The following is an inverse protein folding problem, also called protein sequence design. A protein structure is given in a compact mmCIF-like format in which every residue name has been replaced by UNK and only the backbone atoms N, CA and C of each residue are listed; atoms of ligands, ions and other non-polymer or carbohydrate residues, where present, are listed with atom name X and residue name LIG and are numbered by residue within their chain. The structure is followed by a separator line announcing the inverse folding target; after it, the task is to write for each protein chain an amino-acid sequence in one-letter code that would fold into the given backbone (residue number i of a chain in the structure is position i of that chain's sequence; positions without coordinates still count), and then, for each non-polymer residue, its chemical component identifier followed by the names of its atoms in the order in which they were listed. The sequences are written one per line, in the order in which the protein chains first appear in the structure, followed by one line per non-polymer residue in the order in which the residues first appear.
data_IF_334973789536
#
_entry.id   IF_334973789536
#
_cell.length_a   1.000
_cell.length_b   1.000
_cell.length_c   1.000
_cell.angle_alpha   90.00
_cell.angle_beta   90.00
_cell.angle_gamma   90.00
#
_symmetry.space_group_name_H-M   'P 1'
#
loop_
_entity.id
_entity.type
_entity.pdbx_description
1 polymer ?
#
# COMPACT_ATOMS: atom_id res chain seq x y z
N UNK A 1 -16.26 -23.27 18.89
CA UNK A 1 -17.62 -23.72 19.53
C UNK A 1 -17.91 -23.07 20.29
N UNK A 2 -19.46 -22.87 19.60
CA UNK A 2 -20.50 -21.04 19.92
C UNK A 2 -20.97 -20.93 20.94
N UNK A 3 -20.70 -20.22 21.56
CA UNK A 3 -21.58 -19.61 23.05
C UNK A 3 -22.21 -18.69 22.98
N UNK A 4 -23.50 -19.50 23.58
CA UNK A 4 -25.03 -18.41 22.98
C UNK A 4 -25.16 -17.40 23.61
N UNK A 5 -24.50 -17.41 25.10
CA UNK A 5 -24.11 -16.13 25.61
C UNK A 5 -24.10 -14.66 24.84
N UNK A 6 -23.24 -14.80 24.08
CA UNK A 6 -22.69 -13.53 23.29
C UNK A 6 -23.85 -12.98 22.70
N UNK A 7 -24.49 -11.82 22.62
CA UNK A 7 -25.23 -11.51 21.56
C UNK A 7 -24.19 -11.33 19.95
N UNK A 8 -25.34 -11.35 18.69
CA UNK A 8 -24.31 -11.20 17.80
C UNK A 8 -24.45 -9.56 17.72
N UNK A 9 -23.52 -9.49 17.23
CA UNK A 9 -23.29 -8.13 16.70
C UNK A 9 -22.82 -7.79 15.17
N UNK A 10 -23.29 -7.03 14.63
CA UNK A 10 -22.96 -7.11 13.11
C UNK A 10 -21.54 -6.04 13.26
N UNK A 11 -20.24 -6.20 12.33
CA UNK A 11 -19.07 -5.78 12.55
C UNK A 11 -19.28 -4.44 12.02
N UNK A 12 -18.52 -3.63 12.31
CA UNK A 12 -18.25 -2.29 11.66
C UNK A 12 -17.84 -2.58 10.23
N UNK A 13 -17.94 -2.07 9.43
CA UNK A 13 -17.62 -2.16 8.17
C UNK A 13 -16.76 -0.93 7.18
N UNK A 14 -16.76 -0.09 8.34
CA UNK A 14 -15.37 1.13 8.32
C UNK A 14 -13.86 0.57 8.33
N UNK A 15 -13.10 1.69 7.77
CA UNK A 15 -11.60 1.48 8.42
C UNK A 15 -11.55 1.69 9.99
N UNK A 16 -10.84 0.65 10.48
CA UNK A 16 -10.37 0.72 11.49
C UNK A 16 -8.90 0.39 11.81
N UNK A 17 -8.24 0.83 13.27
CA UNK A 17 -6.88 0.20 13.73
C UNK A 17 -7.71 -1.54 14.53
N UNK A 18 -6.86 -2.43 13.92
CA UNK A 18 -7.05 -3.64 14.75
C UNK A 18 -5.68 -3.28 16.13
N UNK A 19 -5.80 -3.43 17.12
CA UNK A 19 -4.79 -3.63 18.14
C UNK A 19 -3.82 -4.93 17.75
N UNK A 20 -2.68 -4.73 17.64
CA UNK A 20 -1.87 -6.58 17.56
C UNK A 20 -2.18 -7.44 15.95
N UNK A 21 -3.05 -6.70 15.24
CA UNK A 21 -2.77 -7.13 14.27
C UNK A 21 -2.42 -6.66 12.91
N UNK A 22 -3.13 -4.74 13.15
CA UNK A 22 -2.87 -4.11 11.77
C UNK A 22 -3.55 -3.11 11.78
N UNK A 23 -3.86 -3.05 10.66
CA UNK A 23 -5.26 -2.12 10.27
C UNK A 23 -6.24 -2.43 8.70
N UNK A 24 -7.21 -2.03 8.96
CA UNK A 24 -8.22 -2.17 7.63
C UNK A 24 -8.49 -0.18 7.52
N UNK A 25 -8.77 -0.64 6.14
CA UNK A 25 -8.62 0.86 5.19
C UNK A 25 -9.72 0.64 4.10
N UNK A 26 -10.70 1.37 3.88
CA UNK A 26 -11.87 1.19 3.65
C UNK A 26 -12.05 2.52 2.87
N UNK A 27 -12.92 2.83 1.46
CA UNK A 27 -13.26 3.33 0.85
C UNK A 27 -14.98 4.17 1.06
N UNK A 28 -15.37 2.85 0.91
CA UNK A 28 -17.19 2.47 1.02
C UNK A 28 -17.35 1.26 1.45
N UNK A 29 -18.88 1.28 2.57
CA UNK A 29 -18.41 -0.17 3.46
C UNK A 29 -19.48 -0.96 3.14
N UNK A 30 -19.97 -1.36 1.67
CA UNK A 30 -21.20 -2.32 0.99
C UNK A 30 -21.22 -2.02 -0.51
N UNK A 31 -20.95 -1.57 -0.85
CA UNK A 31 -21.43 -1.38 -2.15
C UNK A 31 -20.39 -2.48 -3.46
N UNK A 32 -19.25 -3.01 -3.29
CA UNK A 32 -18.59 -3.87 -3.59
C UNK A 32 -17.79 -3.18 -4.96
N UNK A 33 -17.98 -2.14 -4.90
CA UNK A 33 -17.04 -0.75 -5.96
C UNK A 33 -16.01 0.12 -4.86
N UNK A 34 -15.90 -0.23 -3.84
CA UNK A 34 -14.92 0.64 -2.99
C UNK A 34 -13.88 -0.27 -3.06
N UNK A 35 -12.85 0.70 -2.61
CA UNK A 35 -11.26 -0.22 -2.57
C UNK A 35 -11.78 -0.48 -0.86
N UNK A 36 -10.67 -1.72 -0.58
CA UNK A 36 -10.25 -2.11 0.58
C UNK A 36 -9.02 -2.46 0.75
N UNK A 37 -8.36 -2.13 1.80
CA UNK A 37 -6.84 -2.60 1.91
C UNK A 37 -6.83 -2.90 3.61
N UNK A 38 -5.93 -4.47 3.67
CA UNK A 38 -6.04 -4.80 4.99
C UNK A 38 -3.67 -4.75 5.23
N UNK A 39 -3.30 -3.86 6.03
CA UNK A 39 -2.20 -4.36 6.37
C UNK A 39 -2.18 -4.83 7.33
N UNK A 40 -1.19 -6.01 7.21
CA UNK A 40 -0.46 -6.61 8.39
C UNK A 40 0.47 -5.63 9.27
N UNK A 41 0.37 -5.44 10.63
CA UNK A 41 1.53 -4.77 11.58
C UNK A 41 1.32 -5.17 12.80
N UNK A 42 1.31 -6.47 13.08
CA UNK A 42 0.85 -7.10 15.05
C UNK A 42 1.52 -8.34 14.78
N UNK A 43 1.42 -8.49 16.33
CA UNK A 43 2.24 -9.96 16.36
C UNK A 43 1.41 -10.98 16.54
N UNK A 44 1.10 -11.84 15.86
CA UNK A 44 0.55 -13.29 15.99
C UNK A 44 1.27 -14.58 16.27
N UNK A 45 0.92 -15.09 17.25
CA UNK A 45 1.71 -16.34 17.50
C UNK A 45 1.88 -17.60 16.69
N UNK A 46 0.89 -18.08 15.77
CA UNK A 46 1.28 -19.16 14.96
C UNK A 46 0.59 -19.55 13.92
N UNK A 47 1.09 -20.25 13.10
CA UNK A 47 0.53 -20.30 11.37
C UNK A 47 0.62 -18.94 10.55
N UNK A 48 1.59 -18.30 10.45
CA UNK A 48 1.86 -17.00 10.12
C UNK A 48 2.96 -17.60 8.87
N UNK A 49 2.73 -17.07 7.72
CA UNK A 49 3.91 -16.78 7.02
C UNK A 49 4.71 -15.48 7.11
N UNK A 50 6.01 -15.03 6.73
CA UNK A 50 7.01 -14.50 6.88
C UNK A 50 6.29 -12.76 6.24
N UNK A 51 5.23 -12.73 6.21
CA UNK A 51 4.47 -11.36 5.93
C UNK A 51 3.99 -10.64 6.62
N UNK A 52 5.36 -9.96 7.60
CA UNK A 52 4.77 -9.05 8.26
C UNK A 52 5.12 -7.60 7.59
N UNK A 53 4.28 -6.66 8.10
CA UNK A 53 3.92 -5.48 7.05
C UNK A 53 3.77 -5.73 5.91
N UNK A 54 3.41 -6.48 5.59
CA UNK A 54 2.57 -6.94 4.39
C UNK A 54 1.07 -6.27 3.88
N UNK A 55 0.29 -5.95 3.02
CA UNK A 55 -0.57 -5.78 2.48
C UNK A 55 -1.39 -6.31 1.36
N UNK A 56 -2.96 -5.99 1.69
CA UNK A 56 -3.71 -6.83 0.61
C UNK A 56 -4.32 -5.81 0.30
N UNK A 57 -4.32 -5.46 -1.41
CA UNK A 57 -5.21 -4.56 -2.15
C UNK A 57 -6.30 -4.75 -2.78
N UNK A 58 -7.31 -4.34 -2.62
CA UNK A 58 -8.12 -4.42 -3.69
C UNK A 58 -8.77 -3.36 -3.84
N UNK A 59 -8.73 -2.71 -5.35
CA UNK A 59 -8.59 -1.33 -5.86
C UNK A 59 -10.23 -1.00 -6.76
N UNK A 60 -11.37 -0.45 -5.94
CA UNK A 60 -12.44 -0.03 -6.93
C UNK A 60 -13.19 -1.26 -6.96
N UNK A 61 -13.64 -2.62 -6.12
CA UNK A 61 -14.02 -3.12 -5.93
C UNK A 61 -13.12 -4.42 -6.99
N UNK A 62 -12.07 -4.46 -7.03
CA UNK A 62 -10.85 -5.70 -7.85
C UNK A 62 -10.01 -5.95 -6.88
N UNK A 63 -9.63 -7.50 -6.88
CA UNK A 63 -8.42 -7.94 -6.36
C UNK A 63 -7.55 -7.37 -7.05
N UNK A 64 -6.66 -6.43 -6.61
CA UNK A 64 -5.29 -5.66 -7.52
C UNK A 64 -3.78 -6.28 -7.00
N UNK A 65 -3.18 -6.06 -5.49
CA UNK A 65 -2.39 -6.67 -4.77
C UNK A 65 -2.66 -7.37 -3.87
N UNK A 66 -2.18 -9.08 -3.99
CA UNK A 66 -2.70 -10.10 -3.29
C UNK A 66 -1.85 -10.44 -2.67
N UNK A 67 -1.54 -10.85 -1.20
CA UNK A 67 -0.41 -11.26 -0.71
C UNK A 67 -0.19 -12.76 -0.50
N UNK A 68 0.90 -12.96 -1.34
CA UNK A 68 1.04 -14.56 -1.48
C UNK A 68 0.40 -15.40 -2.05
N UNK A 69 -0.63 -15.23 -3.16
CA UNK A 69 -0.77 -15.68 -3.87
C UNK A 69 0.16 -17.02 -4.17
N UNK A 70 -0.05 -18.23 -3.78
CA UNK A 70 -0.87 -19.14 -4.18
C UNK A 70 -1.33 -20.15 -3.08
N UNK A 71 -2.06 -19.84 -1.99
CA UNK A 71 -1.76 -20.90 -0.89
C UNK A 71 -1.01 -21.32 -0.28
N UNK A 72 0.12 -21.45 -1.00
CA UNK A 72 0.78 -22.56 -0.26
C UNK A 72 1.64 -21.85 1.11
N UNK A 73 1.01 -23.06 2.08
CA UNK A 73 1.56 -22.67 3.61
C UNK A 73 3.54 -22.12 3.13
N UNK A 74 3.48 -21.39 3.99
CA UNK A 74 5.25 -21.16 3.72
C UNK A 74 5.31 -20.25 2.57
N UNK A 75 4.79 -19.71 2.04
CA UNK A 75 5.39 -18.35 1.26
C UNK A 75 6.21 -17.59 2.09
N UNK A 76 7.11 -17.42 1.13
CA UNK A 76 8.65 -16.48 1.37
C UNK A 76 8.13 -15.14 1.39
N UNK A 77 8.88 -14.38 2.31
CA UNK A 77 8.49 -12.87 2.74
C UNK A 77 8.97 -12.28 1.02
N UNK A 78 9.45 -12.91 0.36
CA UNK A 78 9.59 -12.07 -1.10
C UNK A 78 8.13 -11.78 -2.06
N UNK A 79 7.83 -12.99 -1.64
CA UNK A 79 6.15 -13.39 -2.51
C UNK A 79 5.22 -12.64 -1.76
N UNK A 80 5.52 -11.86 -0.56
CA UNK A 80 4.33 -10.72 -0.09
C UNK A 80 4.59 -9.52 -0.16
N UNK A 81 3.51 -8.57 -0.23
CA UNK A 81 3.65 -7.42 -0.66
C UNK A 81 3.86 -6.63 0.65
N UNK A 82 5.56 -6.44 0.94
CA UNK A 82 5.93 -6.34 1.75
C UNK A 82 7.98 -5.95 1.34
N UNK A 83 8.35 -4.99 2.43
CA UNK A 83 9.97 -5.14 2.15
C UNK A 83 10.60 -6.29 3.35
N UNK A 84 11.80 -6.50 2.24
CA UNK A 84 12.82 -7.81 2.75
C UNK A 84 14.09 -7.17 2.38
N UNK A 85 14.44 -7.77 3.66
CA UNK A 85 16.33 -7.80 3.23
C UNK A 85 16.84 -8.93 3.50
N UNK A 86 18.24 -9.25 2.06
CA UNK A 86 18.17 -10.78 2.04
C UNK A 86 17.11 -11.44 1.41
N UNK A 87 16.18 -10.96 1.22
CA UNK A 87 14.90 -12.00 0.90
C UNK A 87 14.48 -12.27 2.13
N UNK A 88 14.37 -11.62 3.22
CA UNK A 88 14.05 -12.46 4.46
C UNK A 88 12.62 -11.52 5.38
N UNK A 89 11.77 -11.70 6.04
CA UNK A 89 11.01 -10.85 6.26
C UNK A 89 11.29 -10.38 7.70
N UNK A 90 10.37 -9.46 8.79
CA UNK A 90 10.60 -8.97 9.67
C UNK A 90 9.62 -9.52 10.87
N UNK A 91 9.76 -9.53 11.55
CA UNK A 91 8.99 -10.62 12.96
C UNK A 91 7.57 -10.04 13.42
N UNK A 92 7.50 -8.70 13.85
CA UNK A 92 6.51 -7.54 14.24
C UNK A 92 6.65 -6.21 13.93
N UNK A 93 5.12 -5.90 13.33
CA UNK A 93 5.05 -4.65 13.25
C UNK A 93 4.19 -3.77 14.31
N UNK A 94 4.02 -2.73 14.28
CA UNK A 94 3.12 -1.92 15.37
C UNK A 94 2.53 -1.04 14.44
N UNK A 95 1.08 -0.67 14.52
CA UNK A 95 0.41 0.76 14.11
C UNK A 95 0.87 1.47 15.01
N UNK A 96 1.37 2.35 14.76
CA UNK A 96 2.06 3.66 15.62
C UNK A 96 0.94 5.12 15.73
N UNK A 97 0.23 4.96 13.94
CA UNK A 97 -0.84 5.83 13.97
C UNK A 97 -1.80 5.45 12.97
N UNK A 98 -3.03 5.69 13.17
CA UNK A 98 -4.18 5.59 12.33
C UNK A 98 -5.08 6.61 12.61
N UNK A 99 -5.77 7.45 11.25
CA UNK A 99 -6.92 8.00 10.99
C UNK A 99 -7.53 7.52 10.02
N UNK A 100 -8.71 7.58 10.09
CA UNK A 100 -9.50 7.60 8.88
C UNK A 100 -10.42 8.83 8.51
N UNK A 101 -10.97 9.28 7.22
CA UNK A 101 -12.00 10.56 7.25
C UNK A 101 -12.50 9.84 5.48
N UNK A 102 -13.54 10.91 5.36
CA UNK A 102 -14.18 10.83 4.04
C UNK A 102 -13.31 10.71 2.71
N UNK A 103 -12.46 11.35 2.96
CA UNK A 103 -11.55 11.68 1.69
C UNK A 103 -10.26 10.77 1.85
N UNK A 104 -9.65 10.61 2.72
CA UNK A 104 -8.42 9.67 2.79
C UNK A 104 -8.06 8.52 4.12
N UNK A 105 -7.75 7.76 4.09
CA UNK A 105 -7.10 7.10 4.91
C UNK A 105 -5.70 6.82 5.09
N UNK A 106 -4.98 7.07 6.44
CA UNK A 106 -3.66 7.04 6.88
C UNK A 106 -3.51 6.40 7.90
N UNK A 107 -2.77 5.27 7.81
CA UNK A 107 -1.56 4.26 8.74
C UNK A 107 0.05 4.33 8.54
N UNK A 108 0.26 4.43 9.45
CA UNK A 108 1.69 4.38 9.74
C UNK A 108 2.03 3.50 10.85
N UNK A 109 2.85 2.53 10.24
CA UNK A 109 3.47 0.85 10.94
C UNK A 109 5.02 0.84 11.11
N UNK A 110 4.88 0.93 11.94
CA UNK A 110 7.27 0.60 12.50
C UNK A 110 7.15 -0.86 12.69
N UNK A 111 7.83 -1.26 11.40
CA UNK A 111 8.16 -2.64 10.89
C UNK A 111 9.63 -3.01 11.70
N UNK A 112 9.80 -3.82 13.09
CA UNK A 112 10.98 -3.29 14.09
C UNK A 112 12.26 -4.26 13.29
N UNK A 113 13.14 -4.02 13.29
CA UNK A 113 14.33 -4.47 12.81
C UNK A 113 14.40 -5.89 13.95
N UNK A 114 14.76 -6.97 13.13
CA UNK A 114 14.87 -8.36 13.47
C UNK A 114 15.24 -8.38 15.26
N UNK A 115 14.83 -9.39 16.01
CA UNK A 115 14.77 -9.37 17.43
C UNK A 115 14.56 -10.34 18.06
N UNK A 116 13.50 -11.31 17.35
CA UNK A 116 12.94 -12.79 17.42
C UNK A 116 14.36 -13.99 17.62
N UNK A 117 13.83 -14.50 18.72
CA UNK A 117 14.97 -15.82 19.34
C UNK A 117 14.85 -16.95 18.65
N UNK A 118 13.63 -17.50 17.64
CA UNK A 118 13.00 -19.02 17.44
C UNK A 118 13.94 -18.94 16.00
N UNK A 119 14.44 -18.05 15.16
CA UNK A 119 15.46 -18.51 14.47
C UNK A 119 16.67 -18.30 14.51
N UNK A 120 17.32 -19.65 14.55
CA UNK A 120 18.72 -19.31 14.93
C UNK A 120 19.69 -18.54 13.60
N UNK A 121 19.10 -17.93 12.55
CA UNK A 121 19.74 -17.89 11.77
C UNK A 121 20.47 -16.48 12.00
N UNK A 122 20.01 -15.23 12.74
CA UNK A 122 20.57 -13.74 12.73
C UNK A 122 21.00 -13.51 14.10
N UNK A 123 21.82 -13.80 15.18
CA UNK A 123 22.13 -14.29 15.75
C UNK A 123 23.44 -13.08 16.10
N UNK A 124 23.66 -12.23 15.25
CA UNK A 124 24.63 -10.94 15.21
C UNK A 124 23.94 -9.81 15.16
N UNK A 125 25.16 -8.96 15.57
CA UNK A 125 24.24 -7.35 15.73
C UNK A 125 23.96 -6.53 14.41
N UNK A 126 24.97 -7.67 13.61
CA UNK A 126 25.52 -6.92 12.26
C UNK A 126 24.00 -6.80 11.13
N UNK A 127 23.19 -7.39 11.06
CA UNK A 127 21.93 -7.47 10.20
C UNK A 127 20.83 -6.75 10.92
N UNK A 128 20.53 -5.94 11.57
CA UNK A 128 19.63 -5.07 12.00
C UNK A 128 19.05 -4.10 11.32
N UNK A 129 18.34 -4.61 10.39
CA UNK A 129 17.61 -3.99 9.17
C UNK A 129 16.15 -3.97 9.86
N UNK A 130 15.39 -2.68 9.30
CA UNK A 130 13.74 -2.67 9.45
C UNK A 130 13.20 -1.22 8.91
N UNK A 131 11.73 -1.21 8.88
CA UNK A 131 11.75 -0.30 7.86
C UNK A 131 10.26 0.10 8.55
N UNK A 132 9.69 1.25 8.43
CA UNK A 132 8.31 2.29 8.84
C UNK A 132 7.38 2.32 7.47
N UNK A 133 6.53 1.71 7.33
CA UNK A 133 5.51 1.59 6.27
C UNK A 133 4.49 2.82 6.41
N UNK A 134 4.06 3.41 5.65
CA UNK A 134 2.73 4.67 5.80
C UNK A 134 2.27 4.49 4.39
N UNK A 135 1.02 3.95 4.58
CA UNK A 135 0.04 3.81 4.09
C UNK A 135 -0.70 4.94 3.48
N UNK A 136 -1.46 5.93 2.44
CA UNK A 136 -2.57 6.47 2.51
C UNK A 136 -3.46 6.11 0.96
N UNK A 137 -4.53 5.74 1.57
CA UNK A 137 -5.91 5.34 0.72
C UNK A 137 -6.68 6.42 0.29
N UNK A 138 -6.08 7.03 -0.98
CA UNK A 138 -7.16 8.20 -1.34
C UNK A 138 -8.48 7.33 -1.83
N UNK A 139 -9.66 8.30 -1.64
CA UNK A 139 -10.92 7.96 -1.26
C UNK A 139 -11.82 8.67 -2.87
N UNK A 140 -12.61 8.25 -3.38
CA UNK A 140 -13.63 9.02 -4.01
C UNK A 140 -15.23 9.05 -3.27
N UNK A 141 -15.33 10.55 -3.17
CA UNK A 141 -16.48 10.58 -2.43
C UNK A 141 -17.84 9.68 -3.32
N UNK A 142 -17.54 9.00 -3.90
CA UNK A 142 -18.48 8.03 -4.82
C UNK A 142 -17.75 6.57 -5.10
N UNK A 143 -18.84 5.33 -4.59
CA UNK A 143 -18.10 4.27 -5.46
C UNK A 143 -18.07 3.92 -6.24
N UNK A 144 -16.72 3.33 -7.06
CA UNK A 144 -15.99 3.06 -8.23
C UNK A 144 -15.89 4.57 -8.66
N UNK A 145 -15.75 5.45 -8.12
CA UNK A 145 -14.81 6.38 -8.45
C UNK A 145 -12.94 6.51 -8.68
N UNK A 146 -12.41 7.34 -9.28
CA UNK A 146 -11.24 7.23 -8.78
C UNK A 146 -10.51 6.86 -7.01
N UNK A 147 -10.06 5.80 -6.86
CA UNK A 147 -9.02 5.67 -5.67
C UNK A 147 -8.00 5.09 -5.95
N UNK A 148 -7.28 5.69 -5.19
CA UNK A 148 -5.93 4.92 -5.26
C UNK A 148 -4.91 4.98 -4.00
N UNK A 149 -4.13 4.09 -4.07
CA UNK A 149 -3.07 3.81 -2.31
C UNK A 149 -1.45 4.69 -2.55
N UNK A 150 -1.40 5.16 -1.87
CA UNK A 150 0.13 5.67 -1.75
C UNK A 150 0.49 4.70 -0.76
N UNK A 151 1.95 4.30 -0.96
CA UNK A 151 2.95 3.25 -0.14
C UNK A 151 4.28 4.33 -0.26
N UNK A 152 4.32 4.07 1.13
CA UNK A 152 5.69 4.38 1.56
C UNK A 152 6.34 4.07 2.51
N UNK A 153 8.22 3.27 1.99
CA UNK A 153 8.84 2.57 3.08
C UNK A 153 9.96 3.30 3.10
N UNK A 154 10.36 3.98 4.58
CA UNK A 154 11.77 4.70 4.88
C UNK A 154 12.37 2.75 5.34
N UNK A 155 13.58 2.91 4.95
CA UNK A 155 14.18 1.71 5.53
C UNK A 155 15.26 2.10 5.95
N UNK A 156 15.48 1.05 7.30
CA UNK A 156 16.65 1.55 8.43
C UNK A 156 17.53 0.56 8.22
N UNK A 157 19.11 0.75 8.81
CA UNK A 157 20.29 -0.58 9.09
C UNK A 157 20.67 -0.56 8.03
N UNK A 158 22.38 -1.28 7.95
CA UNK A 158 22.97 -1.51 7.04
C UNK A 158 22.78 -2.57 5.71
N UNK A 159 21.49 -3.19 5.93
CA UNK A 159 21.06 -4.06 5.10
C UNK A 159 20.37 -3.70 3.39
N UNK A 160 20.49 -3.95 2.34
CA UNK A 160 19.78 -3.67 0.90
C UNK A 160 18.51 -4.40 1.04
N UNK A 161 17.50 -3.29 1.03
CA UNK A 161 16.13 -3.59 0.90
C UNK A 161 15.49 -4.11 -0.48
N UNK A 162 14.35 -4.90 -0.69
CA UNK A 162 14.32 -5.73 -1.51
C UNK A 162 12.28 -4.91 -1.26
N UNK A 163 12.22 -3.77 -2.06
CA UNK A 163 10.59 -3.82 -2.04
C UNK A 163 9.59 -5.22 -2.80
N UNK A 164 8.87 -5.62 -2.35
CA UNK A 164 7.72 -6.70 -2.84
C UNK A 164 6.44 -5.80 -3.34
N UNK A 165 5.74 -6.64 -4.35
CA UNK A 165 4.50 -6.31 -4.84
C UNK A 165 4.12 -7.77 -5.78
N UNK A 166 2.96 -8.62 -5.36
CA UNK A 166 2.58 -9.58 -5.53
C UNK A 166 1.19 -8.60 -6.21
N UNK A 167 0.75 -8.82 -7.90
CA UNK A 167 -0.57 -8.35 -8.13
C UNK A 167 -1.00 -9.57 -9.36
N UNK A 168 -2.59 -9.75 -9.36
CA UNK A 168 -3.24 -10.20 -9.44
C UNK A 168 -3.34 -10.08 -11.29
N UNK A 169 -2.53 -9.79 -11.96
CA UNK A 169 -2.66 -9.48 -13.57
C UNK A 169 -1.75 -10.47 -14.71
N UNK A 170 -2.32 -10.10 -15.64
CA UNK A 170 -1.10 -10.60 -16.61
C UNK A 170 0.60 -10.19 -16.58
N UNK A 171 1.23 -10.61 -17.28
CA UNK A 171 2.85 -9.90 -17.52
C UNK A 171 2.25 -8.43 -17.60
N UNK A 172 3.45 -7.69 -16.59
CA UNK A 172 3.74 -6.63 -16.41
C UNK A 172 4.44 -6.19 -17.56
N UNK A 173 4.29 -4.53 -17.87
CA UNK A 173 4.97 -4.34 -18.53
C UNK A 173 5.98 -3.15 -17.93
N UNK A 174 7.26 -2.50 -18.28
CA UNK A 174 7.57 -1.20 -18.07
C UNK A 174 7.03 -0.21 -18.55
N UNK A 175 6.53 0.63 -18.30
CA UNK A 175 6.19 1.91 -19.63
C UNK A 175 7.33 2.79 -19.55
N UNK A 176 7.71 3.54 -19.08
CA UNK A 176 8.88 4.32 -18.57
C UNK A 176 9.90 3.74 -17.07
N UNK A 177 10.49 4.79 -17.18
CA UNK A 177 11.47 4.21 -16.10
C UNK A 177 11.52 4.09 -14.72
N UNK A 178 10.36 4.20 -14.26
CA UNK A 178 9.46 5.16 -12.76
C UNK A 178 8.01 4.14 -12.92
N UNK A 179 7.55 3.81 -14.14
CA UNK A 179 6.31 3.26 -14.39
C UNK A 179 6.15 1.99 -14.91
N UNK A 180 5.24 0.99 -14.53
CA UNK A 180 5.32 0.23 -14.73
C UNK A 180 3.58 0.00 -14.83
N UNK A 181 3.13 -1.29 -15.42
CA UNK A 181 1.63 -1.33 -15.86
C UNK A 181 1.54 -3.01 -15.70
N UNK A 182 0.35 -3.14 -14.56
CA UNK A 182 0.18 -4.53 -14.64
C UNK A 182 -1.47 -4.25 -15.04
N UNK A 183 -1.47 -5.09 -16.31
CA UNK A 183 -2.60 -5.07 -17.47
C UNK A 183 -4.30 -5.72 -16.35
N UNK A 184 -3.93 -6.44 -15.46
CA UNK A 184 -4.67 -6.70 -14.82
C UNK A 184 -5.23 -8.59 -15.00
N UNK A 185 -6.03 -9.33 -14.51
CA UNK A 185 -6.39 -10.44 -14.36
C UNK A 185 -7.50 -9.79 -15.41
N UNK A 186 -8.21 -11.52 -16.76
CA UNK A 186 -8.48 -10.67 -17.82
C UNK A 186 -10.60 -10.75 -17.17
N UNK A 187 -10.66 -11.41 -16.29
CA UNK A 187 -12.05 -11.44 -15.74
C UNK A 187 -12.68 -9.98 -14.91
N UNK A 188 -11.37 -9.10 -14.50
CA UNK A 188 -11.84 -7.83 -14.07
C UNK A 188 -11.93 -6.78 -14.67
N UNK A 189 -11.10 -6.58 -15.89
CA UNK A 189 -10.87 -5.67 -16.76
C UNK A 189 -10.53 -3.91 -15.87
N UNK A 190 -9.51 -4.11 -14.80
CA UNK A 190 -8.73 -3.42 -14.39
C UNK A 190 -7.33 -3.73 -14.21
N UNK A 191 -6.53 -3.11 -14.47
CA UNK A 191 -5.12 -3.01 -14.17
C UNK A 191 -5.18 -1.97 -13.10
N UNK A 192 -3.41 -2.14 -12.43
CA UNK A 192 -2.47 -1.27 -11.89
C UNK A 192 -1.19 -0.19 -12.39
N UNK A 193 -1.53 0.68 -12.20
CA UNK A 193 0.07 1.15 -12.77
C UNK A 193 0.83 1.43 -11.41
N UNK A 194 1.86 1.13 -11.17
CA UNK A 194 2.50 1.21 -10.23
C UNK A 194 3.76 2.19 -10.93
N UNK A 195 3.37 3.40 -10.09
CA UNK A 195 4.16 4.59 -10.63
C UNK A 195 5.34 4.64 -8.91
N UNK A 196 6.73 4.73 -9.44
CA UNK A 196 7.85 4.69 -8.12
C UNK A 196 7.90 6.76 -8.47
N UNK A 197 8.12 6.91 -7.23
CA UNK A 197 8.37 8.62 -6.80
C UNK A 197 9.89 8.02 -6.70
N UNK A 198 10.21 7.42 -5.47
CA UNK A 198 11.64 7.22 -4.70
C UNK A 198 11.51 5.55 -4.76
N UNK A 199 12.87 5.23 -5.55
CA UNK A 199 13.92 6.03 -6.10
C UNK A 199 13.44 6.24 -7.32
N UNK A 200 13.36 7.53 -8.24
CA UNK A 200 12.83 7.65 -9.55
C UNK A 200 13.29 7.08 -10.63
N UNK A 201 14.10 5.88 -10.53
CA UNK A 201 14.52 4.99 -11.51
C UNK A 201 14.39 3.29 -10.90
N UNK A 202 13.62 2.96 -9.99
CA UNK A 202 14.21 1.89 -9.44
C UNK A 202 14.60 0.61 -10.11
N UNK A 203 15.81 0.05 -9.83
CA UNK A 203 16.15 -1.72 -10.54
C UNK A 203 15.27 -2.87 -9.97
N UNK A 204 14.03 -2.87 -10.86
CA UNK A 204 12.93 -3.61 -10.50
C UNK A 204 13.38 -5.09 -11.95
N UNK A 205 12.68 -6.08 -11.34
CA UNK A 205 12.77 -7.95 -11.44
C UNK A 205 11.07 -8.11 -11.54
N UNK A 206 11.07 -8.70 -12.94
CA UNK A 206 9.34 -9.64 -12.51
C UNK A 206 9.50 -10.69 -12.51
N UNK A 207 8.83 -11.16 -11.59
CA UNK A 207 8.60 -12.87 -11.66
C UNK A 207 7.35 -13.52 -12.14
N UNK A 208 7.33 -14.32 -12.77
CA UNK A 208 6.02 -14.94 -12.87
C UNK A 208 5.42 -15.64 -11.67
N UNK A 209 4.44 -15.26 -11.04
CA UNK A 209 4.08 -15.91 -9.87
C UNK A 209 3.93 -17.98 -10.00
N UNK A 210 4.23 -18.68 -9.27
CA UNK A 210 4.26 -20.27 -9.06
C UNK A 210 3.14 -20.67 -8.47
N UNK A 211 2.34 -21.04 -9.09
CA UNK A 211 1.04 -21.79 -8.33
C UNK A 211 1.53 -23.50 -7.79
N UNK A 212 1.56 -23.44 -6.48
CA UNK A 212 2.64 -24.83 -5.46
C UNK A 212 2.47 -25.48 -7.15
N UNK A 213 3.15 -26.35 -7.16
CA UNK A 213 3.83 -27.25 -8.23
C UNK A 213 3.77 -28.32 -7.77
N UNK A 214 3.42 -29.26 -6.28
CA UNK A 214 2.35 -30.58 -5.37
C UNK A 214 1.26 -29.95 -5.74
N UNK A 215 0.53 -29.02 -5.80
CA UNK A 215 -0.88 -29.11 -6.28
C UNK A 215 -1.24 -29.10 -7.60
N UNK A 216 -0.39 -29.24 -8.44
CA UNK A 216 -0.29 -29.23 -9.90
C UNK A 216 -0.50 -30.84 -10.76
N UNK A 217 -1.90 -31.21 -10.26
CA UNK A 217 -1.52 -32.41 -11.09
C UNK A 217 -1.91 -31.72 -12.93
N UNK A 218 -1.59 -32.47 -13.95
CA UNK A 218 -2.25 -32.22 -15.59
C UNK A 218 -3.19 -31.61 -15.66
N UNK A 219 -4.52 -31.44 -14.47
CA UNK A 219 -5.68 -30.40 -14.57
C UNK A 219 -5.80 -29.47 -14.01
N UNK A 220 -5.07 -29.09 -13.54
CA UNK A 220 -5.40 -27.48 -12.34
C UNK A 220 -5.75 -28.15 -10.62
N UNK A 221 -5.72 -29.72 -10.59
CA UNK A 221 -6.18 -30.29 -9.34
C UNK A 221 -5.12 -30.46 -8.59
N UNK A 222 -5.62 -30.09 -7.56
CA UNK A 222 -4.76 -30.80 -6.02
C UNK A 222 -4.90 -31.11 -5.19
N UNK A 223 -4.43 -32.43 -4.51
CA UNK A 223 -5.12 -33.62 -3.44
C UNK A 223 -4.06 -33.18 -2.49
N UNK A 224 -4.91 -32.85 -1.26
CA UNK A 224 -4.62 -32.65 -0.06
C UNK A 224 -5.09 -33.84 1.02
N UNK A 225 -4.52 -35.16 0.56
CA UNK A 225 -4.51 -36.28 1.11
C UNK A 225 -5.47 -36.98 0.42
N UNK A 226 -6.91 -36.94 1.10
CA UNK A 226 -8.34 -37.55 0.90
C UNK A 226 -9.17 -36.66 0.67
N UNK A 227 -8.81 -35.07 -0.21
CA UNK A 227 -9.45 -34.25 -0.38
C UNK A 227 -9.30 -33.86 -1.84
N UNK A 228 -9.78 -33.83 -2.78
CA UNK A 228 -9.29 -33.38 -3.79
C UNK A 228 -9.95 -31.46 -3.92
N UNK A 229 -8.98 -30.86 -4.32
CA UNK A 229 -9.64 -29.38 -4.53
C UNK A 229 -8.85 -28.88 -5.51
N UNK A 230 -10.10 -28.42 -6.41
CA UNK A 230 -9.51 -27.49 -8.05
C UNK A 230 -9.09 -26.28 -7.27
N UNK A 231 -7.67 -26.33 -7.68
CA UNK A 231 -7.33 -24.86 -7.44
C UNK A 231 -6.99 -24.13 -8.62
N UNK A 232 -7.80 -23.53 -9.48
CA UNK A 232 -7.63 -22.70 -11.00
C UNK A 232 -6.40 -21.75 -10.59
N UNK A 233 -5.60 -22.24 -11.63
CA UNK A 233 -4.42 -21.66 -11.63
C UNK A 233 -4.71 -20.25 -12.09
N UNK A 234 -4.60 -18.91 -11.31
CA UNK A 234 -4.60 -17.64 -10.95
C UNK A 234 -2.97 -17.06 -11.68
N UNK A 235 -3.58 -15.93 -13.02
CA UNK A 235 -2.05 -15.51 -13.08
C UNK A 235 -1.83 -14.60 -12.61
N UNK A 236 -0.90 -14.37 -12.02
CA UNK A 236 -0.22 -13.23 -11.11
C UNK A 236 1.37 -12.85 -11.24
N UNK A 237 1.97 -12.02 -10.95
CA UNK A 237 3.27 -11.27 -11.00
C UNK A 237 3.55 -10.95 -10.17
N UNK A 238 4.96 -11.21 -9.53
CA UNK A 238 5.53 -10.39 -8.70
C UNK A 238 6.95 -9.35 -9.07
N UNK A 239 6.29 -7.97 -8.41
CA UNK A 239 7.93 -7.38 -8.73
C UNK A 239 8.65 -7.54 -7.50
N UNK A 240 9.89 -7.01 -7.54
CA UNK A 240 11.18 -6.54 -6.64
C UNK A 240 11.66 -5.71 -7.10
N UNK A 241 11.78 -4.84 -6.01
CA UNK A 241 12.32 -3.28 -6.80
C UNK A 241 13.22 -3.31 -5.67
N UNK A 242 15.17 -3.25 -5.91
CA UNK A 242 15.88 -2.82 -5.19
C UNK A 242 16.74 -2.13 -4.84
N UNK A 243 16.60 -1.71 -3.25
CA UNK A 243 17.11 -0.56 -2.88
C UNK A 243 18.37 -0.53 -1.83
N UNK A 244 19.43 0.51 -2.13
CA UNK A 244 20.59 0.85 -0.99
C UNK A 244 20.37 0.49 0.67
N UNK A 245 21.30 0.39 1.32
CA UNK A 245 21.19 0.74 2.16
C UNK A 245 20.31 2.16 2.91
N UNK A 246 19.17 1.75 4.01
CA UNK A 246 18.39 2.90 4.36
C UNK A 246 17.53 4.02 2.80
N UNK A 247 17.25 3.09 2.02
CA UNK A 247 16.61 3.41 0.80
C UNK A 247 15.16 3.68 1.07
N UNK A 248 14.68 5.06 0.53
CA UNK A 248 13.15 4.68 0.85
C UNK A 248 12.40 4.68 -0.09
N UNK A 249 11.16 3.81 -0.45
CA UNK A 249 10.45 3.29 -1.53
C UNK A 249 9.14 4.08 -1.18
N UNK A 250 8.94 5.33 -2.59
CA UNK A 250 7.72 5.99 -2.45
C UNK A 250 6.99 5.35 -3.89
N UNK A 251 5.67 4.62 -3.89
CA UNK A 251 5.16 4.14 -4.79
C UNK A 251 3.13 4.59 -4.81
N UNK A 252 3.06 5.11 -5.93
CA UNK A 252 1.35 5.16 -6.13
C UNK A 252 0.91 4.00 -7.35
N UNK A 253 0.12 3.26 -6.34
CA UNK A 253 -0.57 2.03 -7.13
C UNK A 253 -1.84 2.63 -7.63
N UNK A 254 -2.46 3.09 -8.80
CA UNK A 254 -3.16 3.20 -9.18
C UNK A 254 -4.40 2.70 -10.46
N UNK A 255 -5.41 2.15 -9.38
CA UNK A 255 -6.42 1.44 -10.20
C UNK A 255 -6.82 1.95 -11.58
N UNK A 256 -6.51 1.53 -12.60
CA UNK A 256 -7.31 1.80 -13.36
C UNK A 256 -7.85 0.81 -14.88
N UNK A 257 -8.63 1.18 -15.99
CA UNK A 257 -8.80 0.84 -16.71
C UNK A 257 -8.10 1.27 -18.04
N UNK A 258 -7.58 -0.09 -19.15
CA UNK A 258 -6.98 0.43 -20.18
C UNK A 258 -7.23 1.30 -20.78
N UNK A 259 -8.40 2.30 -21.01
CA UNK A 259 -8.74 2.88 -21.76
C UNK A 259 -9.16 4.56 -20.82
N UNK A 260 -8.91 4.57 -19.38
CA UNK A 260 -8.55 5.52 -18.58
C UNK A 260 -7.30 6.17 -18.81
N UNK A 261 -7.22 6.71 -18.82
CA UNK A 261 -6.16 8.41 -18.70
C UNK A 261 -5.52 7.52 -17.33
N UNK A 262 -3.47 7.93 -18.19
CA UNK A 262 -2.59 7.39 -16.86
C UNK A 262 -2.24 8.74 -16.22
N UNK A 263 -2.64 8.19 -14.45
CA UNK A 263 -2.27 10.09 -13.42
C UNK A 263 -0.87 10.10 -14.48
N UNK A 264 -1.14 11.80 -14.23
CA UNK A 264 0.33 12.53 -13.89
C UNK A 264 1.28 12.60 -12.06
N UNK A 265 1.72 11.99 -11.79
CA UNK A 265 2.85 11.99 -10.88
C UNK A 265 3.91 12.34 -10.85
N UNK A 266 4.11 13.89 -10.09
CA UNK A 266 4.95 15.03 -9.72
C UNK A 266 5.27 14.78 -8.29
N UNK A 267 6.81 15.04 -8.06
CA UNK A 267 7.23 14.96 -6.89
C UNK A 267 7.67 16.08 -6.94
N UNK A 268 7.42 17.07 -5.76
CA UNK A 268 7.42 18.52 -5.72
C UNK A 268 8.43 18.57 -5.11
N UNK A 269 8.98 17.55 -4.76
CA UNK A 269 10.83 17.68 -3.77
C UNK A 269 10.87 18.67 -2.88
N UNK A 270 9.52 19.22 -1.89
CA UNK A 270 9.62 19.90 -1.13
C UNK A 270 8.45 19.34 0.05
N UNK A 271 9.35 18.85 0.94
CA UNK A 271 9.14 18.05 1.86
C UNK A 271 8.64 16.39 1.84
N UNK A 272 8.75 15.55 0.42
CA UNK A 272 8.56 14.47 0.36
C UNK A 272 6.40 14.78 0.19
N UNK A 273 6.16 15.82 -0.63
CA UNK A 273 4.73 16.13 -0.95
C UNK A 273 4.74 15.82 -2.44
N UNK A 274 3.50 14.73 -2.67
CA UNK A 274 3.38 14.05 -3.98
C UNK A 274 2.02 15.21 -4.69
N UNK A 275 2.25 16.17 -6.15
CA UNK A 275 0.66 16.15 -6.47
C UNK A 275 0.08 14.93 -7.55
N UNK A 276 -0.60 14.43 -7.74
CA UNK A 276 -1.47 13.61 -8.35
C UNK A 276 -2.49 14.59 -9.40
N UNK A 277 -2.25 13.93 -10.25
CA UNK A 277 -3.44 14.87 -11.52
C UNK A 277 -4.12 13.89 -11.74
N UNK A 278 -5.23 14.06 -12.46
CA UNK A 278 -6.26 12.56 -12.65
C UNK A 278 -7.17 13.27 -13.40
N UNK A 279 -7.89 12.77 -14.39
CA UNK A 279 -9.03 13.25 -15.07
C UNK A 279 -9.44 14.72 -14.88
N UNK A 280 -10.54 15.63 -13.61
CA UNK A 280 -10.42 16.64 -13.89
C UNK A 280 -9.65 17.36 -12.18
N UNK A 281 -9.43 16.38 -11.49
CA UNK A 281 -8.67 16.60 -9.97
C UNK A 281 -7.30 16.89 -10.38
N UNK A 282 -7.06 17.39 -9.05
CA UNK A 282 -5.56 17.42 -8.79
C UNK A 282 -5.74 17.12 -7.27
N UNK A 283 -4.50 15.99 -6.49
CA UNK A 283 -4.04 15.90 -5.27
C UNK A 283 -3.25 16.25 -4.87
N UNK A 284 -2.97 16.83 -3.51
CA UNK A 284 -2.09 17.10 -2.98
C UNK A 284 -2.04 16.09 -1.65
N UNK A 285 -0.43 15.46 -1.69
CA UNK A 285 0.06 14.72 -0.58
C UNK A 285 0.64 14.82 0.23
N UNK A 286 0.62 15.22 1.47
CA UNK A 286 1.72 15.36 2.32
C UNK A 286 2.02 14.09 3.01
N UNK A 287 3.50 13.82 2.72
CA UNK A 287 3.78 12.25 3.17
C UNK A 287 5.62 12.35 4.19
N UNK A 288 5.20 13.31 5.03
CA UNK A 288 6.75 14.22 5.43
C UNK A 288 7.37 13.50 6.46
N UNK A 289 8.78 13.41 6.75
CA UNK A 289 9.79 12.90 7.21
C UNK A 289 9.50 13.84 8.50
N UNK A 290 9.71 15.30 8.47
CA UNK A 290 9.83 15.60 9.90
C UNK A 290 8.57 16.72 9.74
N UNK A 291 7.62 16.46 10.85
CA UNK A 291 6.15 17.00 11.01
C UNK A 291 6.13 18.33 11.61
N UNK A 292 7.66 18.66 12.40
CA UNK A 292 8.09 20.23 13.15
C UNK A 292 7.93 21.56 12.30
N UNK A 293 8.10 21.10 11.18
CA UNK A 293 8.64 22.17 10.02
C UNK A 293 6.93 22.36 9.50
N UNK A 294 6.22 23.75 9.36
CA UNK A 294 4.87 23.77 8.62
C UNK A 294 5.54 24.27 6.70
N UNK A 295 4.97 23.97 6.54
CA UNK A 295 4.78 23.71 4.68
C UNK A 295 3.80 25.05 4.37
N UNK A 296 3.89 25.53 3.28
CA UNK A 296 2.66 26.31 2.59
C UNK A 296 3.23 26.16 0.88
N UNK A 297 2.33 25.58 0.54
CA UNK A 297 2.18 24.88 -1.16
C UNK A 297 0.79 25.31 -1.22
N UNK A 298 0.78 25.82 -3.20
CA UNK A 298 -0.70 26.04 -3.70
C UNK A 298 -1.72 26.87 -2.64
N UNK A 299 -1.17 27.21 -2.10
CA UNK A 299 -2.67 28.09 -0.61
C UNK A 299 -2.92 27.50 0.27
N UNK A 300 -2.18 26.15 0.42
CA UNK A 300 -2.56 25.15 1.72
C UNK A 300 -1.20 25.52 2.77
N UNK A 301 -1.71 26.20 3.63
CA UNK A 301 -0.41 25.47 5.21
C UNK A 301 -0.84 24.16 5.43
N UNK A 302 0.23 23.42 5.82
CA UNK A 302 -0.04 22.29 6.21
C UNK A 302 1.30 22.22 7.22
N UNK A 303 0.92 21.34 8.83
CA UNK A 303 2.06 21.47 9.49
C UNK A 303 1.53 19.95 10.44
N UNK A 304 2.70 18.84 9.99
CA UNK A 304 2.43 17.50 10.32
C UNK A 304 3.09 16.94 9.30
N UNK A 305 2.50 15.44 9.43
CA UNK A 305 3.20 14.36 8.84
C UNK A 305 2.53 13.37 7.79
N UNK A 306 1.05 13.46 7.90
CA UNK A 306 0.19 12.99 6.80
C UNK A 306 -0.73 14.00 6.81
N UNK A 307 -1.23 14.22 5.35
CA UNK A 307 -2.20 15.13 4.74
C UNK A 307 -2.13 15.12 3.62
N UNK A 308 -3.93 15.23 3.14
CA UNK A 308 -4.37 15.08 1.75
C UNK A 308 -5.27 16.64 1.75
N UNK A 309 -5.15 17.38 0.14
CA UNK A 309 -5.76 18.23 -0.31
C UNK A 309 -6.14 18.05 -1.54
N UNK A 310 -7.36 17.91 -2.17
CA UNK A 310 -8.02 17.93 -3.20
C UNK A 310 -8.52 19.22 -3.94
N UNK A 311 -7.89 19.52 -4.96
CA UNK A 311 -8.77 20.77 -5.87
C UNK A 311 -9.58 20.29 -6.99
N UNK A 312 -11.20 20.63 -6.52
CA UNK A 312 -11.83 20.92 -7.72
C UNK A 312 -12.42 21.87 -8.14
N UNK A 313 -13.06 22.10 -9.26
CA UNK A 313 -13.63 23.77 -9.46
C UNK A 313 -13.32 24.80 -9.12
N UNK A 314 -11.59 24.66 -9.21
CA UNK A 314 -10.85 25.95 -8.10
C UNK A 314 -11.02 25.87 -6.92
N UNK A 315 -11.64 25.23 -5.83
CA UNK A 315 -11.65 25.25 -4.48
C UNK A 315 -10.83 24.15 -3.96
N UNK A 316 -10.13 24.26 -3.05
CA UNK A 316 -9.87 23.19 -1.90
C UNK A 316 -10.01 22.34 -0.71
N UNK A 317 -10.52 20.92 -1.17
CA UNK A 317 -10.73 20.64 0.58
C UNK A 317 -9.68 19.85 0.95
N UNK A 318 -9.18 20.18 2.21
CA UNK A 318 -7.93 20.20 3.35
C UNK A 318 -8.73 18.99 4.28
N UNK A 319 -7.53 17.70 4.03
CA UNK A 319 -7.91 17.03 5.30
C UNK A 319 -6.44 16.49 5.96
N UNK A 320 -6.20 17.15 7.42
CA UNK A 320 -5.32 16.24 8.47
C UNK A 320 -5.18 15.06 8.30
N UNK A 321 -4.30 14.52 7.86
CA UNK A 321 -4.41 12.75 8.52
C UNK A 321 -3.50 12.64 9.62
N UNK A 322 -2.42 13.14 9.79
CA UNK A 322 -1.73 13.47 11.02
C UNK A 322 -1.18 15.07 11.06
N UNK A 323 -1.57 15.96 11.71
CA UNK A 323 -1.15 17.32 11.88
C UNK A 323 -2.55 18.03 12.09
N UNK A 324 -2.23 18.93 11.29
CA UNK A 324 -3.19 20.26 11.20
C UNK A 324 -2.66 20.80 9.51
N UNK A 325 -3.92 21.09 9.24
CA UNK A 325 -4.26 21.88 7.72
C UNK A 325 -4.93 22.68 7.36
N UNK A 326 -4.85 24.06 6.66
CA UNK A 326 -6.03 24.99 6.51
C UNK A 326 -5.68 25.53 5.26
N UNK A 327 -6.82 26.03 4.26
CA UNK A 327 -6.53 26.65 3.21
C UNK A 327 -5.85 28.38 3.56
N UNK A 328 -5.34 28.79 3.05
CA UNK A 328 -4.99 29.90 3.67
C UNK A 328 -5.46 30.98 2.66
N UNK A 329 -6.09 31.56 3.01
CA UNK A 329 -6.84 33.34 2.32
C UNK A 329 -5.66 33.91 1.50
N UNK A 330 -5.61 33.28 -0.11
CA UNK A 330 -5.28 34.63 -0.45
C UNK A 330 -5.31 35.97 -0.44
N UNK A 331 -4.59 36.39 0.02
CA UNK A 331 -4.19 37.96 0.43
C UNK A 331 -4.88 38.79 -0.45
N UNK A 332 -6.08 39.11 -0.78
CA UNK A 332 -7.01 39.95 -1.54
C UNK A 332 -5.89 41.49 -2.63
N UNK A 333 -5.66 40.86 -3.77
CA UNK A 333 -4.82 42.00 -4.12
C UNK A 333 -5.31 43.43 -3.39
N UNK A 334 -4.10 44.05 -3.30
CA UNK A 334 -4.23 45.45 -2.22
C UNK A 334 -4.70 46.54 -3.58
N UNK A 335 -5.71 46.99 -3.59
CA UNK A 335 -5.97 47.93 -4.66
C UNK A 335 -5.76 49.20 -3.70
N UNK A 336 -4.70 49.77 -4.62
CA UNK A 336 -4.22 50.48 -5.09
C UNK A 336 -5.04 51.70 -5.27
N UNK A 337 -5.60 52.27 -4.09
CA UNK A 337 -6.35 53.54 -4.50
C UNK A 337 -5.19 54.77 -5.28
N UNK A 338 -5.42 54.96 -6.07
CA UNK A 338 -5.03 55.91 -7.06
C UNK A 338 -6.46 56.93 -7.83
#
# INVERSE_FOLDING_TARGET
MHDPTIPPVIPERGSHDLPHVGAVMRSHDVSGRGSYLFLKAGRVHSHHDEDEGSFHYFGRGVPLALDGLPLQNGATAVQHNAVTFNRRGQPSGIVEHFTSSPNADYVRARIAPRAFACDAMYYDDQHRSGFTRELMLVKAPKPGGIEYLVVKDTCVGPDAPQWNLDVLSRQPEAVGDSHLWFPGHPEFGMGLDVIFVEPAAPSVTFEAGTVNPKLVTSEGRATLGFLEVDFSITEHWLLHATGVPGATFLAVLFPRRAEEPVPVVEYLNREETLAITHADRRDLLFLRPNPKLAVSLEGIRFAGRAGFARRRDGQWTCTALEGEMAEVATALPIRVLR
#
